data_IF_238729012946
#
_entry.id   IF_238729012946
#
_cell.length_a   1.000
_cell.length_b   1.000
_cell.length_c   1.000
_cell.angle_alpha   90.00
_cell.angle_beta   90.00
_cell.angle_gamma   90.00
#
_symmetry.space_group_name_H-M   'P 1'
#
loop_
_entity.id
_entity.type
_entity.pdbx_description
1 polymer ?
#
# COMPACT_ATOMS: atom_id res chain seq x y z
N UNK A 1 7.63 0.24 -12.09
CA UNK A 1 6.55 -0.78 -12.84
C UNK A 1 6.87 -1.11 -14.07
N UNK A 2 8.01 -0.51 -15.10
CA UNK A 2 8.34 -0.87 -15.73
C UNK A 2 9.25 -2.21 -15.92
N UNK A 3 9.87 -2.30 -14.45
CA UNK A 3 10.76 -3.56 -14.21
C UNK A 3 9.91 -4.91 -14.02
N UNK A 4 9.37 -3.95 -12.75
CA UNK A 4 8.47 -5.52 -11.56
C UNK A 4 7.27 -6.23 -12.66
N UNK A 5 6.50 -4.78 -13.33
CA UNK A 5 5.06 -5.61 -14.06
C UNK A 5 4.97 -5.55 -15.65
N UNK A 6 5.86 -5.33 -16.36
CA UNK A 6 5.80 -4.71 -17.64
C UNK A 6 5.41 -3.72 -18.39
N UNK A 7 5.15 -2.69 -17.65
CA UNK A 7 3.69 -1.78 -17.82
C UNK A 7 4.29 -0.45 -18.44
N UNK A 8 3.98 0.20 -19.57
CA UNK A 8 4.86 1.38 -20.49
C UNK A 8 4.71 2.42 -19.77
N UNK A 9 5.96 2.92 -19.84
CA UNK A 9 6.02 4.10 -18.78
C UNK A 9 5.06 5.75 -19.54
N UNK A 10 5.01 5.35 -20.52
CA UNK A 10 3.71 6.49 -21.05
C UNK A 10 2.23 6.37 -20.15
N UNK A 11 1.99 4.80 -20.35
CA UNK A 11 0.71 4.74 -19.17
C UNK A 11 0.73 5.17 -18.14
N UNK A 12 1.49 4.59 -17.03
CA UNK A 12 2.07 5.02 -16.09
C UNK A 12 1.77 6.61 -15.64
N UNK A 13 3.18 7.26 -16.44
CA UNK A 13 2.98 8.79 -16.21
C UNK A 13 1.16 9.41 -16.18
N UNK A 14 1.07 9.18 -17.37
CA UNK A 14 -0.26 9.89 -17.53
C UNK A 14 -1.77 9.54 -16.38
N UNK A 15 -1.42 8.23 -16.02
CA UNK A 15 -2.53 8.06 -14.87
C UNK A 15 -2.57 7.80 -13.47
N UNK A 16 -0.87 7.53 -12.92
CA UNK A 16 -0.38 7.44 -11.74
C UNK A 16 -0.85 8.90 -10.59
N UNK A 17 -1.48 8.65 -10.02
CA UNK A 17 -2.31 9.99 -9.07
C UNK A 17 -1.36 9.55 -7.38
N UNK A 18 -0.27 10.50 -6.81
CA UNK A 18 -0.04 10.49 -5.77
C UNK A 18 -1.49 10.61 -4.86
N UNK A 19 -1.76 9.75 -3.76
CA UNK A 19 -2.78 9.69 -3.22
C UNK A 19 -2.68 10.06 -1.55
N UNK A 20 -1.21 9.97 -1.35
CA UNK A 20 -0.91 10.19 0.29
C UNK A 20 0.46 9.49 0.64
N UNK A 21 0.25 9.32 1.85
CA UNK A 21 1.42 8.31 2.58
C UNK A 21 1.11 7.49 3.71
N UNK A 22 1.15 6.50 4.06
CA UNK A 22 1.06 5.55 5.13
C UNK A 22 2.34 5.48 6.21
N UNK A 23 2.10 5.75 7.46
CA UNK A 23 2.92 5.62 8.69
C UNK A 23 3.25 4.44 9.52
N UNK A 24 4.21 3.34 9.12
CA UNK A 24 4.05 2.56 10.15
C UNK A 24 5.08 2.65 11.25
N UNK A 25 5.06 1.77 12.45
CA UNK A 25 6.26 1.94 13.64
C UNK A 25 5.92 0.32 13.70
N UNK A 26 6.67 -0.63 13.84
CA UNK A 26 6.74 -1.88 14.49
C UNK A 26 8.37 -2.07 15.31
N UNK A 27 8.34 -2.89 16.05
CA UNK A 27 9.74 -3.50 16.71
C UNK A 27 9.63 -4.83 16.03
N UNK A 28 10.94 -5.45 15.49
CA UNK A 28 11.66 -6.53 15.18
C UNK A 28 11.80 -7.35 16.64
N UNK A 29 10.83 -8.58 16.64
CA UNK A 29 10.80 -9.36 17.90
C UNK A 29 12.11 -10.16 18.10
N UNK A 30 12.86 -10.50 17.32
CA UNK A 30 13.93 -11.06 17.27
C UNK A 30 15.00 -9.73 17.75
N UNK A 31 15.38 -8.92 16.87
CA UNK A 31 16.54 -7.78 17.62
C UNK A 31 16.18 -6.85 18.49
N UNK A 32 14.91 -6.87 18.60
CA UNK A 32 14.10 -5.88 19.59
C UNK A 32 14.53 -4.35 18.58
N UNK A 33 15.17 -4.32 17.50
CA UNK A 33 14.97 -2.98 16.92
C UNK A 33 13.68 -2.43 16.40
N UNK A 34 13.12 -1.35 16.36
CA UNK A 34 12.42 -0.34 16.32
C UNK A 34 12.32 0.37 14.89
N UNK A 35 11.59 -0.44 13.82
CA UNK A 35 11.63 0.62 12.36
C UNK A 35 10.28 1.35 12.45
N UNK A 36 10.89 2.21 11.66
CA UNK A 36 10.08 3.01 11.08
C UNK A 36 9.73 3.61 9.52
N UNK A 37 8.53 3.38 8.92
CA UNK A 37 8.39 3.68 7.52
C UNK A 37 7.35 4.77 7.20
N UNK A 38 7.85 5.43 6.21
CA UNK A 38 6.75 6.37 5.25
C UNK A 38 6.92 5.47 4.06
N UNK A 39 5.35 5.28 3.16
CA UNK A 39 5.21 4.21 2.40
C UNK A 39 4.13 5.40 1.52
N UNK A 40 4.89 5.69 0.11
CA UNK A 40 4.13 6.95 -0.50
C UNK A 40 3.54 6.38 -1.69
N UNK A 41 1.71 6.91 -1.43
CA UNK A 41 1.07 5.78 -1.98
C UNK A 41 0.66 6.18 -2.98
N UNK A 42 0.55 5.97 -4.22
CA UNK A 42 0.00 5.70 -5.40
C UNK A 42 -1.05 4.84 -5.98
N UNK A 43 -2.09 5.78 -6.25
CA UNK A 43 -3.19 4.78 -7.38
C UNK A 43 -2.87 5.05 -8.87
N UNK A 44 -3.50 3.54 -9.33
CA UNK A 44 -3.10 3.79 -10.95
C UNK A 44 -4.77 2.99 -11.60
N UNK A 45 -5.01 3.33 -11.78
CA UNK A 45 -6.20 2.93 -12.84
C UNK A 45 -5.77 2.23 -14.07
N UNK A 46 -5.54 1.06 -14.38
CA UNK A 46 -5.03 0.41 -15.40
C UNK A 46 -6.71 -0.25 -16.36
N UNK A 47 -6.59 0.20 -17.77
CA UNK A 47 -7.76 0.16 -18.99
C UNK A 47 -7.75 -1.40 -18.73
N UNK A 48 -9.21 -2.04 -18.94
CA UNK A 48 -9.26 -3.74 -18.84
C UNK A 48 -8.36 -4.15 -19.56
N UNK A 49 -7.84 -4.00 -20.78
CA UNK A 49 -6.91 -4.54 -21.99
C UNK A 49 -5.01 -4.66 -21.62
N UNK A 50 -4.87 -4.05 -20.19
CA UNK A 50 -3.86 -3.92 -19.62
C UNK A 50 -3.98 -5.24 -18.59
N UNK A 51 -2.76 -5.90 -18.97
CA UNK A 51 -2.87 -7.07 -17.79
C UNK A 51 -0.88 -7.07 -17.48
N UNK A 52 -0.68 -6.66 -16.11
CA UNK A 52 0.84 -6.60 -15.76
C UNK A 52 1.28 -7.97 -16.09
N UNK A 53 2.55 -8.42 -15.76
CA UNK A 53 3.02 -9.24 -16.23
C UNK A 53 4.77 -9.46 -15.35
N UNK A 54 5.21 -10.09 -14.88
CA UNK A 54 6.70 -10.49 -14.40
C UNK A 54 7.58 -9.79 -15.53
N UNK A 55 8.88 -8.98 -15.18
CA UNK A 55 9.67 -9.21 -16.21
C UNK A 55 11.11 -9.41 -16.12
N UNK A 56 11.25 -8.66 -14.95
CA UNK A 56 12.81 -8.36 -13.91
C UNK A 56 12.89 -10.17 -12.82
N UNK A 57 12.17 -10.94 -13.25
CA UNK A 57 11.96 -12.05 -11.84
C UNK A 57 11.69 -11.27 -10.48
N UNK A 58 11.56 -10.63 -9.89
CA UNK A 58 11.13 -10.10 -8.58
C UNK A 58 10.13 -10.43 -8.56
N UNK A 59 9.24 -10.66 -9.33
CA UNK A 59 7.51 -11.28 -8.97
C UNK A 59 7.61 -12.49 -9.89
N UNK A 60 6.41 -13.32 -9.26
CA UNK A 60 6.12 -14.92 -9.46
C UNK A 60 5.12 -14.31 -10.18
N UNK A 61 3.71 -14.02 -9.80
CA UNK A 61 2.81 -13.88 -10.73
C UNK A 61 2.00 -12.58 -10.33
N UNK A 62 0.84 -12.36 -11.43
CA UNK A 62 0.17 -11.02 -10.75
C UNK A 62 -1.57 -11.80 -11.00
N UNK A 63 -2.27 -11.43 -9.91
CA UNK A 63 -3.47 -12.03 -9.64
C UNK A 63 -3.97 -10.70 -9.59
N UNK A 64 -5.17 -10.66 -10.65
CA UNK A 64 -6.58 -9.65 -10.34
C UNK A 64 -7.76 -9.99 -9.64
N UNK A 65 -7.80 -9.50 -8.18
CA UNK A 65 -8.81 -9.65 -6.95
C UNK A 65 -9.69 -8.90 -6.92
N UNK A 66 -10.92 -9.11 -6.40
CA UNK A 66 -12.34 -7.86 -6.29
C UNK A 66 -11.42 -7.54 -4.96
N UNK A 67 -12.41 -6.59 -4.32
CA UNK A 67 -11.95 -5.85 -3.15
C UNK A 67 -12.37 -7.07 -1.65
N UNK A 68 -12.99 -7.94 -2.11
CA UNK A 68 -13.84 -8.75 -1.25
C UNK A 68 -12.58 -9.68 -0.87
N UNK A 69 -11.97 -10.25 -2.19
CA UNK A 69 -11.14 -11.43 -1.69
C UNK A 69 -9.72 -10.54 -1.26
N UNK A 70 -9.33 -9.31 -1.45
CA UNK A 70 -8.25 -9.03 -1.00
C UNK A 70 -8.44 -8.84 0.46
N UNK A 71 -9.56 -8.38 0.92
CA UNK A 71 -10.07 -8.32 2.23
C UNK A 71 -10.08 -10.17 2.77
N UNK A 72 -10.61 -10.96 2.15
CA UNK A 72 -10.51 -12.12 2.89
C UNK A 72 -9.05 -13.01 3.04
N UNK A 73 -8.19 -12.35 2.13
CA UNK A 73 -6.94 -13.17 1.94
C UNK A 73 -5.87 -11.91 3.05
N UNK A 74 -6.68 -10.79 3.26
CA UNK A 74 -5.62 -10.18 4.54
C UNK A 74 -5.81 -10.93 5.63
N UNK A 75 -7.40 -10.90 5.93
CA UNK A 75 -8.11 -11.72 7.25
C UNK A 75 -7.35 -13.32 7.80
N UNK A 76 -6.71 -14.04 6.23
CA UNK A 76 -6.19 -14.85 6.23
C UNK A 76 -4.65 -14.73 6.48
N UNK A 77 -4.10 -13.72 6.50
CA UNK A 77 -2.86 -13.39 6.66
C UNK A 77 -1.66 -13.95 5.50
N UNK A 78 -2.56 -13.99 4.01
CA UNK A 78 -1.81 -14.18 3.03
C UNK A 78 -1.01 -12.70 2.46
N UNK A 79 -1.19 -11.66 3.08
CA UNK A 79 0.02 -10.64 2.47
C UNK A 79 0.57 -10.26 3.63
N UNK A 80 2.03 -10.00 3.60
CA UNK A 80 3.37 -9.41 3.72
C UNK A 80 2.65 -7.91 4.80
N UNK A 81 2.96 -8.09 6.24
CA UNK A 81 2.30 -7.38 7.23
C UNK A 81 2.45 -5.73 7.14
N UNK A 82 3.55 -4.82 6.27
CA UNK A 82 3.15 -3.76 5.50
C UNK A 82 2.35 -3.75 4.27
N UNK A 83 2.55 -4.63 3.80
CA UNK A 83 1.38 -4.28 2.38
C UNK A 83 0.26 -4.12 2.77
N UNK A 84 -0.51 -4.49 3.98
CA UNK A 84 -1.90 -4.52 4.47
C UNK A 84 -2.31 -3.15 4.67
N UNK A 85 -1.53 -1.87 5.58
CA UNK A 85 -1.93 -0.59 5.56
C UNK A 85 -2.29 0.04 4.54
N UNK A 86 -1.39 -0.19 3.28
CA UNK A 86 -1.82 0.32 1.88
C UNK A 86 -3.08 0.25 1.53
N UNK A 87 -3.31 -1.42 1.38
CA UNK A 87 -4.46 -2.01 1.20
C UNK A 87 -5.99 -1.71 2.16
N UNK A 88 -5.67 -1.18 3.02
CA UNK A 88 -6.67 -0.73 4.03
C UNK A 88 -7.24 0.79 3.81
N UNK A 89 -5.50 1.41 3.48
CA UNK A 89 -6.00 2.87 3.11
C UNK A 89 -6.67 3.00 1.77
N UNK A 90 -6.60 2.07 0.78
CA UNK A 90 -7.15 2.00 -0.28
C UNK A 90 -8.41 1.78 -0.47
N UNK A 91 -8.98 0.77 0.37
CA UNK A 91 -10.25 0.18 0.88
C UNK A 91 -11.19 1.45 1.26
N UNK A 92 -10.40 2.15 2.42
CA UNK A 92 -10.86 3.32 2.97
C UNK A 92 -11.35 4.82 2.17
N UNK A 93 -10.37 5.54 1.25
CA UNK A 93 -10.30 6.19 0.19
C UNK A 93 -11.29 5.76 -1.41
N UNK A 94 -11.53 4.45 -1.00
CA UNK A 94 -13.11 3.90 -2.27
C UNK A 94 -13.85 3.58 -1.47
N UNK A 95 -14.61 3.98 -0.30
CA UNK A 95 -15.34 3.94 0.37
C UNK A 95 -16.09 2.52 0.85
N UNK A 96 -15.01 1.48 0.55
CA UNK A 96 -15.22 0.02 0.50
C UNK A 96 -15.33 -0.84 2.52
N UNK A 97 -14.53 0.03 3.11
CA UNK A 97 -14.64 0.31 4.54
C UNK A 97 -14.89 1.89 4.73
N UNK A 98 -15.76 1.73 5.63
CA UNK A 98 -17.02 3.10 5.88
C UNK A 98 -17.09 3.05 7.32
N UNK A 99 -17.53 4.09 8.14
CA UNK A 99 -17.48 4.21 9.25
C UNK A 99 -18.78 3.30 9.86
N UNK A 100 -19.61 3.36 9.07
CA UNK A 100 -20.87 2.97 9.46
C UNK A 100 -20.32 1.12 9.45
N UNK A 101 -19.71 0.59 8.49
CA UNK A 101 -19.42 -1.09 8.68
C UNK A 101 -17.88 -1.54 9.45
N UNK A 102 -17.42 -0.68 9.83
CA UNK A 102 -16.27 -0.65 10.94
C UNK A 102 -15.89 0.04 12.17
N UNK A 103 -16.37 -0.70 13.30
CA UNK A 103 -16.54 0.12 14.49
C UNK A 103 -15.17 0.80 15.34
N UNK A 104 -13.79 0.15 14.21
CA UNK A 104 -12.28 0.80 15.07
C UNK A 104 -12.49 1.70 13.77
N UNK A 105 -12.69 2.76 13.05
CA UNK A 105 -12.79 3.09 11.39
C UNK A 105 -11.91 4.37 12.22
N UNK A 106 -12.15 5.06 13.21
CA UNK A 106 -11.56 6.54 13.26
C UNK A 106 -10.20 6.04 13.66
N UNK A 107 -9.78 4.74 14.92
CA UNK A 107 -8.60 4.22 15.34
C UNK A 107 -8.03 4.00 14.28
N UNK A 108 -8.01 2.99 13.09
CA UNK A 108 -8.18 2.80 11.75
C UNK A 108 -6.91 4.13 11.07
N UNK A 109 -8.17 4.99 10.73
CA UNK A 109 -7.63 6.56 10.29
C UNK A 109 -6.14 6.52 10.69
N UNK A 110 -6.19 6.73 12.01
CA UNK A 110 -5.35 7.58 13.21
C UNK A 110 -4.29 6.83 12.63
N UNK A 111 -4.27 5.44 12.92
CA UNK A 111 -3.18 4.27 12.84
C UNK A 111 -2.22 4.44 11.42
N UNK A 112 -2.57 4.52 10.18
CA UNK A 112 -2.35 4.85 9.40
C UNK A 112 -1.56 6.11 8.54
N UNK A 113 -1.83 6.57 9.87
CA UNK A 113 -1.11 7.97 9.91
C UNK A 113 -0.36 8.62 10.98
N UNK A 114 0.16 7.54 11.71
CA UNK A 114 0.49 7.87 12.79
C UNK A 114 1.88 9.19 12.72
N UNK A 115 2.08 10.07 13.71
CA UNK A 115 3.71 10.74 13.99
C UNK A 115 4.59 9.65 13.93
N UNK A 116 5.60 9.62 13.37
CA UNK A 116 6.74 8.77 13.59
C UNK A 116 7.62 9.57 14.44
N UNK A 117 7.95 8.71 15.69
CA UNK A 117 9.36 9.48 16.66
C UNK A 117 10.50 9.36 15.82
N UNK A 118 10.36 9.71 14.93
CA UNK A 118 11.61 10.23 13.69
C UNK A 118 11.81 11.12 13.13
N UNK A 119 12.83 11.83 12.84
CA UNK A 119 12.55 12.44 11.44
C UNK A 119 12.45 11.74 10.38
N UNK A 120 11.69 13.03 9.39
CA UNK A 120 10.83 12.21 8.35
C UNK A 120 10.85 12.74 7.12
N UNK A 121 12.08 14.07 7.25
CA UNK A 121 12.92 15.05 6.28
C UNK A 121 13.99 14.96 6.50
N UNK A 122 15.15 14.96 5.08
CA UNK A 122 16.51 15.39 5.26
C UNK A 122 16.72 16.36 5.72
N UNK A 123 18.13 15.96 6.55
CA UNK A 123 19.20 17.27 7.55
C UNK A 123 18.64 18.39 6.34
N UNK A 124 19.29 17.92 4.99
CA UNK A 124 19.79 19.01 4.09
C UNK A 124 18.21 19.20 2.98
N UNK A 125 18.00 20.46 2.60
CA UNK A 125 17.09 20.68 1.35
C UNK A 125 17.52 19.94 0.28
N UNK A 126 16.53 18.74 -0.38
CA UNK A 126 16.66 18.63 -1.83
C UNK A 126 16.65 19.36 -2.25
#
# INVERSE_FOLDING_TARGET
ASEEAALPAALVADRVRSVGAVTLAHTDPRSGLHHSEVLYVYDLELPPAVVPRPHDGEVDEFVLMSCDEVRARMLNREFKPNVCPVLIDFLIRHAVITPESEPEYVDICSRLRRRLPVPTAPDEPL
#
